data_IF_724799269584
#
_entry.id   IF_724799269584
#
_cell.length_a   1.000
_cell.length_b   1.000
_cell.length_c   1.000
_cell.angle_alpha   90.00
_cell.angle_beta   90.00
_cell.angle_gamma   90.00
#
_symmetry.space_group_name_H-M   'P 1'
#
loop_
_entity.id
_entity.type
_entity.pdbx_description
1 polymer ?
#
# COMPACT_ATOMS: atom_id res chain seq x y z
N UNK A 1 4.72 6.20 -8.90
CA UNK A 1 4.78 5.36 -9.73
C UNK A 1 3.28 4.92 -9.24
N UNK A 2 2.07 4.29 -9.50
CA UNK A 2 0.47 4.07 -9.41
C UNK A 2 -0.03 2.49 -9.22
N UNK A 3 -0.34 2.38 -8.44
CA UNK A 3 -0.70 0.50 -8.04
C UNK A 3 -1.68 0.33 -9.59
N UNK A 4 -0.70 -1.12 -9.63
CA UNK A 4 -0.92 -1.77 -10.80
C UNK A 4 -2.26 -2.60 -10.22
N UNK A 5 -2.69 -2.66 -9.17
CA UNK A 5 -3.58 -3.82 -8.34
C UNK A 5 -4.39 -3.64 -7.77
N UNK A 6 -5.53 -4.25 -7.41
CA UNK A 6 -6.46 -3.27 -5.93
C UNK A 6 -5.78 -4.21 -4.80
N UNK A 7 -4.75 -4.97 -4.66
CA UNK A 7 -4.37 -5.83 -3.38
C UNK A 7 -2.91 -4.83 -3.30
N UNK A 8 -1.58 -4.14 -4.57
CA UNK A 8 -1.34 -3.29 -3.95
C UNK A 8 -1.65 -1.86 -3.39
N UNK A 9 -2.84 -1.23 -4.14
CA UNK A 9 -3.57 -0.02 -3.86
C UNK A 9 -3.69 -0.75 -2.23
N UNK A 10 -4.10 -1.43 -1.54
CA UNK A 10 -4.79 -2.02 -0.53
C UNK A 10 -3.69 -2.03 0.27
N UNK A 11 -2.67 -2.83 -0.02
CA UNK A 11 -1.42 -2.62 1.43
C UNK A 11 -0.63 -1.41 0.91
N UNK A 12 -0.32 -0.61 -0.13
CA UNK A 12 0.23 0.89 0.38
C UNK A 12 -0.73 1.93 1.44
N UNK A 13 -1.90 1.40 1.54
CA UNK A 13 -3.03 2.46 2.09
C UNK A 13 -2.90 1.89 3.53
N UNK A 14 -2.57 0.58 3.75
CA UNK A 14 -1.88 0.08 5.39
C UNK A 14 -0.68 0.03 5.74
N UNK A 15 0.59 0.26 4.62
CA UNK A 15 1.75 0.18 5.12
C UNK A 15 1.61 2.15 5.60
N UNK A 16 0.85 2.71 4.84
CA UNK A 16 0.78 4.56 4.59
C UNK A 16 0.56 5.04 5.91
N UNK A 17 -0.77 4.33 6.68
CA UNK A 17 -1.31 4.08 7.68
C UNK A 17 -0.35 3.43 8.91
N UNK A 18 0.73 3.06 8.63
CA UNK A 18 1.38 2.25 9.35
C UNK A 18 2.92 3.14 9.62
N UNK A 19 2.96 4.12 8.44
CA UNK A 19 4.56 4.96 8.28
C UNK A 19 3.88 6.27 9.17
N UNK A 20 2.62 6.64 9.67
CA UNK A 20 1.80 7.76 9.97
C UNK A 20 1.85 7.35 11.33
N UNK A 21 2.08 6.38 11.90
CA UNK A 21 2.01 6.07 13.15
C UNK A 21 0.20 5.75 13.43
N UNK A 22 -0.41 5.59 13.06
CA UNK A 22 -1.74 5.40 12.97
C UNK A 22 -2.30 4.00 12.85
N UNK A 23 -1.07 3.06 12.61
CA UNK A 23 -1.48 1.49 13.05
C UNK A 23 -0.04 1.03 13.25
N UNK A 24 -0.19 -0.22 14.04
CA UNK A 24 1.15 -0.89 14.07
C UNK A 24 1.98 -1.32 13.71
N UNK A 25 3.17 -1.45 13.18
CA UNK A 25 4.35 -1.85 12.24
C UNK A 25 3.91 -3.65 12.14
N UNK A 26 3.70 -4.09 13.28
CA UNK A 26 3.24 -5.58 13.79
C UNK A 26 2.02 -5.64 13.14
N UNK A 27 0.98 -5.17 12.77
CA UNK A 27 -0.16 -5.58 12.22
C UNK A 27 0.21 -5.56 10.50
N UNK A 28 0.55 -5.33 9.96
CA UNK A 28 1.37 -5.78 8.60
C UNK A 28 1.86 -6.97 8.20
N UNK A 29 1.02 -7.49 7.22
CA UNK A 29 0.96 -8.49 6.91
C UNK A 29 1.81 -8.46 5.14
N UNK A 30 2.42 -9.26 4.56
CA UNK A 30 2.72 -9.34 3.15
C UNK A 30 3.48 -8.82 2.59
N UNK A 31 2.26 -7.86 1.62
CA UNK A 31 2.98 -6.57 0.99
C UNK A 31 3.18 -5.83 1.56
N UNK A 32 1.95 -5.30 2.54
CA UNK A 32 2.08 -4.31 3.19
C UNK A 32 3.21 -3.85 3.98
N UNK A 33 3.90 -4.96 4.62
CA UNK A 33 4.76 -4.66 5.72
C UNK A 33 5.72 -4.57 4.34
N UNK A 34 5.87 -5.21 3.38
CA UNK A 34 7.03 -5.14 2.50
C UNK A 34 7.57 -3.72 1.85
N UNK A 35 6.10 -3.11 2.04
CA UNK A 35 5.83 -1.43 1.18
C UNK A 35 6.48 -0.57 2.05
N UNK A 36 6.22 -0.60 3.21
CA UNK A 36 6.49 0.05 4.91
C UNK A 36 7.89 -0.10 5.14
N UNK A 37 8.56 -1.25 4.64
CA UNK A 37 9.83 -1.58 4.99
C UNK A 37 10.46 -0.71 3.83
N UNK A 38 10.67 -0.59 2.70
CA UNK A 38 11.17 -0.35 1.09
C UNK A 38 10.82 1.19 0.82
N UNK A 39 9.30 1.33 1.37
CA UNK A 39 8.91 2.85 0.41
C UNK A 39 8.63 3.76 1.48
N UNK A 40 9.11 5.36 1.16
CA UNK A 40 8.58 6.25 2.15
C UNK A 40 6.95 6.63 1.92
N UNK A 41 7.05 7.61 2.84
CA UNK A 41 5.52 8.22 3.13
C UNK A 41 4.67 8.54 1.83
N UNK A 42 5.78 9.12 0.84
CA UNK A 42 4.69 10.16 -0.35
C UNK A 42 5.01 8.71 -1.54
N UNK A 43 5.93 7.88 -1.50
CA UNK A 43 5.30 6.83 -2.32
C UNK A 43 4.08 5.84 -2.05
N UNK A 44 4.34 5.55 -1.10
CA UNK A 44 2.71 4.53 -0.27
C UNK A 44 1.53 5.92 -0.72
N UNK A 45 1.95 6.80 -0.68
CA UNK A 45 0.68 7.67 -1.07
C UNK A 45 0.23 7.45 -2.60
N UNK A 46 1.34 8.13 -3.37
CA UNK A 46 0.91 7.96 -4.67
C UNK A 46 0.47 6.16 -5.39
N UNK A 47 0.85 5.09 -4.27
CA UNK A 47 -0.13 3.66 -4.52
C UNK A 47 -1.32 3.90 -3.96
N UNK A 48 -1.63 4.49 -2.83
CA UNK A 48 -2.61 4.39 -2.20
C UNK A 48 -4.24 5.72 -3.03
N UNK A 49 -3.69 6.61 -3.53
CA UNK A 49 -4.52 7.08 -4.15
C UNK A 49 -4.96 7.12 -5.19
N UNK A 50 -4.20 5.62 -6.17
CA UNK A 50 -4.57 4.91 -7.22
C UNK A 50 -6.19 4.90 -7.23
N UNK A 51 -6.98 4.74 -8.03
CA UNK A 51 -8.52 4.54 -8.39
C UNK A 51 -8.75 3.17 -8.15
N UNK A 52 -9.00 2.78 -7.41
CA UNK A 52 -9.65 1.14 -7.21
C UNK A 52 -10.35 0.69 -8.50
N UNK A 53 -11.14 1.43 -9.25
CA UNK A 53 -12.24 0.95 -10.47
C UNK A 53 -11.26 0.81 -11.68
N UNK A 54 -11.31 -0.67 -11.97
CA UNK A 54 -10.60 -0.43 -13.43
C UNK A 54 -9.37 -1.29 -12.89
N UNK A 55 -8.88 -1.51 -11.56
CA UNK A 55 -7.88 -2.58 -11.22
C UNK A 55 -8.23 -4.01 -11.16
N UNK A 56 -7.31 -4.98 -11.62
CA UNK A 56 -7.52 -6.22 -11.28
C UNK A 56 -7.21 -6.34 -9.84
N UNK A 57 -7.72 -7.66 -9.71
CA UNK A 57 -7.48 -8.10 -8.17
C UNK A 57 -6.31 -8.04 -7.46
N UNK A 58 -5.49 -9.00 -8.09
CA UNK A 58 -4.46 -9.17 -8.18
C UNK A 58 -3.45 -9.03 -9.62
N UNK A 59 -1.83 -8.71 -9.37
CA UNK A 59 -1.02 -8.71 -10.67
C UNK A 59 -1.26 -9.33 -11.23
N UNK A 60 -1.49 -10.38 -12.61
CA UNK A 60 -1.20 -11.42 -12.86
C UNK A 60 0.50 -11.85 -13.10
#
# INVERSE_FOLDING_TARGET
>A
MPATSKAQQKAAGAALSAKRGETKKSELKGASKGMYESMNEKQLEEFAETKRKGLPEKKS
#
